data_IF_463651953476
#
_entry.id   IF_463651953476
#
_cell.length_a   1.000
_cell.length_b   1.000
_cell.length_c   1.000
_cell.angle_alpha   90.00
_cell.angle_beta   90.00
_cell.angle_gamma   90.00
#
_symmetry.space_group_name_H-M   'P 1'
#
loop_
_entity.id
_entity.type
_entity.pdbx_description
1 polymer ?
#
# COMPACT_ATOMS: atom_id res chain seq x y z
N UNK A 1 2.91 -11.63 25.07
CA UNK A 1 1.67 -11.32 23.76
C UNK A 1 1.12 -12.84 23.28
N UNK A 2 -0.25 -12.87 22.98
CA UNK A 2 -0.56 -14.15 22.41
C UNK A 2 -0.57 -13.67 21.08
N UNK A 3 -0.31 -14.95 20.30
CA UNK A 3 -0.22 -15.17 19.04
C UNK A 3 -1.76 -14.48 18.49
N UNK A 4 -1.91 -13.87 17.56
CA UNK A 4 -2.92 -13.33 16.25
C UNK A 4 -3.45 -14.08 15.17
N UNK A 5 -4.34 -14.61 15.57
CA UNK A 5 -4.32 -16.29 14.65
C UNK A 5 -5.03 -14.92 12.90
N UNK A 6 -5.36 -13.69 13.32
CA UNK A 6 -5.86 -13.07 11.19
C UNK A 6 -4.09 -13.11 11.08
N UNK A 7 -3.22 -13.25 11.79
CA UNK A 7 -1.95 -13.36 11.10
C UNK A 7 -1.23 -14.92 10.36
N UNK A 8 -1.88 -15.66 11.10
CA UNK A 8 -1.39 -17.23 10.61
C UNK A 8 -2.42 -17.24 8.91
N UNK A 9 -1.57 -18.10 8.19
CA UNK A 9 -2.12 -18.56 7.04
C UNK A 9 -3.27 -20.09 7.94
N UNK A 10 -4.48 -20.51 6.69
CA UNK A 10 -5.04 -21.34 7.02
C UNK A 10 -4.25 -22.55 7.60
N UNK A 11 -3.27 -23.01 7.06
CA UNK A 11 -2.06 -24.27 7.15
C UNK A 11 -1.66 -23.96 8.86
N UNK A 12 -0.99 -23.09 8.76
CA UNK A 12 -0.47 -22.79 10.38
C UNK A 12 -1.59 -23.04 11.23
N UNK A 13 -2.83 -22.20 10.88
CA UNK A 13 -3.71 -22.66 11.88
C UNK A 13 -4.23 -24.01 11.85
N UNK A 14 -4.45 -24.85 11.10
CA UNK A 14 -4.77 -26.10 11.46
C UNK A 14 -3.33 -26.86 11.93
N UNK A 15 -2.22 -26.90 11.94
CA UNK A 15 -0.91 -27.70 12.77
C UNK A 15 -1.00 -26.87 13.96
N UNK A 16 -1.71 -25.25 14.18
CA UNK A 16 -1.93 -25.01 15.41
C UNK A 16 -3.25 -25.82 16.63
N UNK A 17 -3.71 -26.01 15.20
CA UNK A 17 -5.18 -26.29 16.20
C UNK A 17 -5.15 -27.79 16.45
N UNK A 18 -4.67 -28.45 15.19
CA UNK A 18 -3.91 -29.86 15.80
C UNK A 18 -3.05 -30.21 16.91
N UNK A 19 -2.21 -29.49 17.14
CA UNK A 19 -1.49 -29.05 18.41
C UNK A 19 -1.95 -29.24 19.83
N UNK A 20 -3.26 -28.44 19.79
CA UNK A 20 -4.23 -28.20 20.81
C UNK A 20 -5.25 -29.82 21.01
N UNK A 21 -5.11 -30.45 20.17
CA UNK A 21 -6.17 -32.09 19.96
C UNK A 21 -7.69 -31.54 19.03
N UNK A 22 -7.15 -30.15 18.49
CA UNK A 22 -8.70 -29.89 17.51
C UNK A 22 -8.88 -30.44 16.10
N UNK A 23 -9.49 -31.26 15.68
CA UNK A 23 -9.51 -31.07 14.30
C UNK A 23 -9.16 -29.76 13.20
N UNK A 24 -8.89 -30.24 11.69
CA UNK A 24 -8.27 -29.35 11.11
C UNK A 24 -9.40 -28.71 10.16
N UNK A 25 -10.56 -29.17 10.24
CA UNK A 25 -11.99 -28.41 9.68
C UNK A 25 -12.36 -27.10 10.61
N UNK A 26 -11.64 -27.18 12.31
CA UNK A 26 -12.21 -26.20 13.00
C UNK A 26 -11.08 -25.16 12.91
N UNK A 27 -10.21 -25.16 12.38
CA UNK A 27 -8.87 -24.01 11.85
C UNK A 27 -10.08 -23.23 10.71
N UNK A 28 -10.31 -24.17 9.42
CA UNK A 28 -11.09 -23.42 8.76
C UNK A 28 -12.00 -22.66 8.99
N UNK A 29 -12.88 -23.25 10.11
CA UNK A 29 -14.04 -22.08 10.75
C UNK A 29 -13.75 -20.90 10.92
N UNK A 30 -12.67 -21.30 11.70
CA UNK A 30 -11.99 -20.20 12.93
C UNK A 30 -11.30 -18.96 11.46
N UNK A 31 -10.98 -19.44 10.57
CA UNK A 31 -10.33 -18.58 9.34
C UNK A 31 -11.39 -18.01 8.75
N UNK A 32 -12.34 -18.35 8.50
CA UNK A 32 -13.43 -18.04 7.87
C UNK A 32 -14.15 -16.85 8.74
N UNK A 33 -14.46 -17.54 10.11
CA UNK A 33 -15.05 -16.40 10.82
C UNK A 33 -14.13 -14.65 10.78
N UNK A 34 -12.74 -15.30 10.78
CA UNK A 34 -12.01 -13.97 11.08
C UNK A 34 -11.91 -13.42 9.87
N UNK A 35 -11.96 -13.89 8.77
CA UNK A 35 -12.13 -12.99 7.22
C UNK A 35 -12.95 -12.31 6.97
N UNK A 36 -14.28 -13.08 7.89
CA UNK A 36 -15.49 -12.24 8.02
C UNK A 36 -16.15 -11.26 9.15
N UNK A 37 -14.65 -10.83 9.47
CA UNK A 37 -14.61 -9.67 10.34
C UNK A 37 -14.87 -9.99 12.06
N UNK A 38 -14.94 -11.04 12.64
CA UNK A 38 -15.20 -11.76 13.82
C UNK A 38 -13.81 -10.80 14.86
N UNK A 39 -14.52 -10.08 15.66
CA UNK A 39 -13.78 -9.34 16.58
C UNK A 39 -13.33 -10.16 17.82
N UNK A 40 -14.00 -11.49 17.90
CA UNK A 40 -13.92 -12.18 19.32
C UNK A 40 -14.30 -13.63 18.79
N UNK A 41 -13.90 -14.37 20.01
CA UNK A 41 -13.94 -15.94 19.27
C UNK A 41 -15.82 -16.05 20.02
N UNK A 42 -16.03 -15.75 21.17
CA UNK A 42 -17.80 -15.79 21.48
C UNK A 42 -18.75 -15.20 20.01
N UNK A 43 -18.61 -14.75 19.22
CA UNK A 43 -19.17 -14.47 17.60
C UNK A 43 -19.13 -15.38 17.13
N UNK A 44 -18.15 -16.71 17.08
CA UNK A 44 -18.15 -17.51 16.32
C UNK A 44 -19.08 -18.66 16.50
N UNK A 45 -20.36 -18.74 16.53
CA UNK A 45 -21.55 -19.56 17.19
C UNK A 45 -21.81 -20.58 16.30
N UNK A 46 -21.03 -21.35 15.61
CA UNK A 46 -20.57 -22.37 15.57
C UNK A 46 -19.63 -23.58 15.34
N UNK A 47 -18.84 -22.55 17.32
CA UNK A 47 -18.18 -23.55 17.71
C UNK A 47 -18.87 -23.76 18.94
N UNK A 48 -18.39 -24.71 19.65
CA UNK A 48 -18.84 -25.52 21.25
C UNK A 48 -18.01 -24.04 22.35
N UNK A 49 -18.54 -23.98 22.87
CA UNK A 49 -18.68 -22.82 23.93
C UNK A 49 -17.16 -23.34 25.05
N UNK A 50 -17.33 -24.63 25.12
CA UNK A 50 -15.24 -24.62 25.75
C UNK A 50 -14.01 -24.52 24.27
N UNK A 51 -14.28 -24.75 23.33
CA UNK A 51 -13.30 -24.43 21.87
C UNK A 51 -13.22 -22.92 22.22
N UNK A 52 -14.19 -22.23 22.49
CA UNK A 52 -13.95 -20.59 22.17
C UNK A 52 -13.23 -20.32 23.41
N UNK A 53 -13.94 -20.81 24.19
CA UNK A 53 -12.73 -20.40 25.93
C UNK A 53 -11.47 -20.82 25.83
N UNK A 54 -11.08 -22.12 25.23
CA UNK A 54 -10.08 -23.02 24.98
C UNK A 54 -8.73 -21.81 24.10
N UNK A 55 -9.36 -21.54 22.39
CA UNK A 55 -9.05 -20.22 22.26
C UNK A 55 -8.87 -19.27 22.80
N UNK A 56 -9.40 -18.29 23.38
CA UNK A 56 -9.59 -17.78 23.99
C UNK A 56 -8.62 -17.23 25.21
N UNK A 57 -8.16 -17.92 25.88
CA UNK A 57 -7.23 -18.47 26.60
C UNK A 57 -5.41 -18.52 25.76
N UNK A 58 -5.64 -19.00 24.30
CA UNK A 58 -3.97 -19.30 23.63
C UNK A 58 -3.86 -18.44 22.63
N UNK A 59 -5.03 -17.29 22.13
CA UNK A 59 -5.02 -17.10 20.88
C UNK A 59 -5.19 -15.51 20.92
N UNK A 60 -5.08 -14.59 20.48
CA UNK A 60 -5.61 -13.11 20.48
C UNK A 60 -6.46 -13.20 18.97
N UNK A 61 -7.72 -12.13 19.18
CA UNK A 61 -8.16 -11.16 17.78
C UNK A 61 -7.51 -10.11 17.61
N UNK A 62 -6.98 -9.80 16.90
CA UNK A 62 -7.02 -7.66 17.34
C UNK A 62 -7.58 -7.30 15.88
N UNK A 63 -8.94 -6.05 16.22
CA UNK A 63 -9.04 -5.35 15.19
C UNK A 63 -8.75 -3.95 15.75
N UNK A 64 -9.02 -3.07 14.53
CA UNK A 64 -8.65 -1.75 14.61
C UNK A 64 -10.03 -1.17 14.92
N UNK A 65 -10.16 0.07 15.38
CA UNK A 65 -11.24 0.79 15.99
C UNK A 65 -11.08 1.90 15.04
N UNK A 66 -12.36 2.79 14.62
CA UNK A 66 -12.55 3.60 13.68
C UNK A 66 -12.50 5.32 14.46
N UNK A 67 -11.05 5.62 14.38
CA UNK A 67 -10.73 6.90 15.68
C UNK A 67 -11.38 8.11 14.67
N UNK A 68 -11.04 8.60 13.08
CA UNK A 68 -12.09 9.07 12.42
C UNK A 68 -12.39 8.93 11.19
N UNK A 69 -13.37 9.18 10.83
CA UNK A 69 -13.77 8.81 9.52
C UNK A 69 -13.82 10.11 8.71
N UNK A 70 -13.92 10.56 7.36
CA UNK A 70 -14.53 11.71 6.55
C UNK A 70 -14.86 10.88 5.31
N UNK A 71 -15.66 11.54 4.69
CA UNK A 71 -16.19 11.58 3.40
C UNK A 71 -16.46 12.37 2.45
N UNK A 72 -15.88 12.17 1.43
CA UNK A 72 -15.33 13.79 0.08
C UNK A 72 -16.71 13.79 -0.37
N UNK A 73 -16.78 15.27 -0.21
CA UNK A 73 -18.26 15.82 -1.11
C UNK A 73 -18.13 15.86 -2.39
N UNK A 74 -17.21 15.89 -2.84
CA UNK A 74 -16.36 15.92 -3.69
C UNK A 74 -16.45 14.62 -4.72
N UNK A 75 -16.23 13.62 -4.34
CA UNK A 75 -16.02 12.41 -4.76
C UNK A 75 -16.27 10.74 -4.83
N UNK A 76 -16.67 11.32 -3.31
CA UNK A 76 -17.15 10.55 -2.60
C UNK A 76 -16.10 9.60 -1.84
N UNK A 77 -14.89 9.64 -2.13
CA UNK A 77 -13.79 9.17 -1.19
C UNK A 77 -13.80 8.91 -0.12
N UNK A 78 -13.59 8.14 0.70
CA UNK A 78 -13.86 7.62 2.48
C UNK A 78 -12.46 7.91 2.86
N UNK A 79 -11.90 8.16 3.68
CA UNK A 79 -10.52 8.60 4.55
C UNK A 79 -10.94 7.95 6.47
N UNK A 80 -10.09 6.71 6.43
CA UNK A 80 -10.08 6.05 7.32
C UNK A 80 -8.84 6.77 8.38
N UNK A 81 -8.85 7.27 9.80
CA UNK A 81 -8.21 6.68 10.60
C UNK A 81 -8.37 5.92 11.79
N UNK A 82 -8.07 4.70 11.48
CA UNK A 82 -7.53 2.92 12.37
C UNK A 82 -6.59 3.26 13.49
N UNK A 83 -7.37 3.01 14.75
CA UNK A 83 -6.52 3.33 16.03
C UNK A 83 -6.11 1.53 16.01
N UNK A 84 -4.93 1.76 16.00
CA UNK A 84 -4.10 0.09 16.21
C UNK A 84 -4.61 -0.44 18.29
N UNK A 85 -3.94 -1.60 17.83
CA UNK A 85 -4.18 -1.80 19.95
C UNK A 85 -3.35 -0.97 21.01
N UNK A 86 -2.13 -1.08 20.42
CA UNK A 86 -1.12 -0.34 20.92
C UNK A 86 -1.24 1.04 21.30
N UNK A 87 -2.47 1.87 20.40
CA UNK A 87 -2.81 3.02 20.52
C UNK A 87 -2.18 3.74 19.36
N UNK A 88 -1.23 3.49 18.75
CA UNK A 88 -1.06 3.95 17.19
C UNK A 88 -2.25 4.29 16.35
N UNK A 89 -2.22 5.09 15.60
CA UNK A 89 -2.83 5.37 14.45
C UNK A 89 -2.38 5.28 12.57
N UNK A 90 -3.00 4.35 11.82
CA UNK A 90 -2.92 4.62 10.37
C UNK A 90 -3.89 5.30 9.79
N UNK A 91 -3.89 5.87 8.79
CA UNK A 91 -5.22 5.99 7.11
C UNK A 91 -4.76 5.04 6.40
N UNK A 92 -6.58 5.03 5.97
CA UNK A 92 -6.83 4.01 4.98
C UNK A 92 -7.59 4.89 3.99
N UNK A 93 -7.43 4.58 2.52
CA UNK A 93 -8.61 5.81 2.14
C UNK A 93 -9.69 4.92 1.12
N UNK A 94 -10.66 4.52 0.92
CA UNK A 94 -11.22 4.00 0.11
C UNK A 94 -11.49 4.41 -1.15
N UNK A 95 -11.37 4.60 -2.41
CA UNK A 95 -11.51 5.30 -3.64
C UNK A 95 -13.00 4.62 -4.21
N UNK A 96 -13.75 5.46 -4.83
CA UNK A 96 -14.49 4.61 -5.92
C UNK A 96 -14.49 5.16 -7.39
N UNK A 97 -14.17 3.75 -8.04
CA UNK A 97 -13.99 4.27 -9.33
C UNK A 97 -15.00 3.00 -10.57
N UNK A 98 -15.51 3.51 -11.46
CA UNK A 98 -15.82 2.67 -12.84
C UNK A 98 -16.13 1.26 -12.34
N UNK A 99 -14.37 0.98 -12.76
CA UNK A 99 -13.91 -0.70 -12.58
C UNK A 99 -13.83 -1.39 -11.26
N UNK A 100 -14.70 -0.60 -10.53
CA UNK A 100 -14.95 -1.36 -9.13
C UNK A 100 -13.79 -0.50 -7.84
N UNK A 101 -14.32 -0.87 -6.79
CA UNK A 101 -13.54 0.12 -5.35
C UNK A 101 -12.51 -0.30 -5.01
N UNK A 102 -11.52 0.90 -5.04
CA UNK A 102 -9.85 0.29 -4.38
C UNK A 102 -9.82 0.92 -2.92
N UNK A 103 -8.79 -0.02 -2.19
CA UNK A 103 -8.19 0.48 -0.85
C UNK A 103 -6.90 0.82 -0.97
N UNK A 104 -6.88 1.91 -0.64
CA UNK A 104 -5.40 2.09 -0.84
C UNK A 104 -4.41 2.40 1.53
N UNK A 105 -4.01 1.24 1.72
CA UNK A 105 -3.71 0.98 2.80
C UNK A 105 -2.18 1.53 2.99
N UNK A 106 -2.20 1.39 4.60
CA UNK A 106 -0.68 1.46 5.06
C UNK A 106 0.14 0.70 5.26
N UNK A 107 1.29 0.51 5.17
CA UNK A 107 2.29 -0.73 5.63
C UNK A 107 3.02 -0.50 7.02
N UNK A 108 3.01 0.84 8.11
CA UNK A 108 3.93 0.88 8.94
C UNK A 108 2.83 1.96 9.57
N UNK A 109 3.39 2.25 10.56
CA UNK A 109 3.16 3.44 11.26
C UNK A 109 4.12 4.48 11.04
N UNK A 110 4.38 5.46 10.29
CA UNK A 110 4.91 6.47 9.81
C UNK A 110 5.92 5.83 9.03
N UNK A 111 6.89 6.71 8.11
CA UNK A 111 7.54 5.70 7.26
C UNK A 111 8.93 6.25 7.22
N UNK A 112 10.51 5.57 6.92
CA UNK A 112 11.68 5.95 7.14
C UNK A 112 12.62 6.51 6.15
N UNK A 113 11.42 6.69 4.64
CA UNK A 113 11.70 7.13 3.39
C UNK A 113 12.94 8.46 3.61
N UNK A 114 12.22 9.00 4.13
CA UNK A 114 12.02 10.91 4.77
C UNK A 114 11.82 11.57 2.92
N UNK A 115 11.03 11.33 2.33
CA UNK A 115 10.54 12.15 1.03
C UNK A 115 10.10 13.17 1.62
N UNK A 116 10.88 14.62 1.09
CA UNK A 116 9.85 15.76 1.08
C UNK A 116 9.20 16.01 1.11
N UNK A 117 8.38 15.41 -0.04
CA UNK A 117 6.61 15.76 -0.76
C UNK A 117 5.68 14.92 0.54
N UNK A 118 6.49 14.16 1.01
CA UNK A 118 5.03 13.48 2.06
C UNK A 118 4.73 13.52 3.14
N UNK A 119 3.85 13.99 3.74
CA UNK A 119 3.45 13.92 5.18
C UNK A 119 3.78 12.53 5.85
N UNK A 120 3.77 11.62 5.39
CA UNK A 120 3.50 10.12 5.80
C UNK A 120 4.72 10.46 6.99
N UNK A 121 6.34 10.79 6.61
CA UNK A 121 7.89 10.38 7.13
C UNK A 121 7.69 11.54 7.79
N UNK A 122 6.86 12.73 8.00
CA UNK A 122 7.04 13.43 9.60
C UNK A 122 6.84 12.78 10.69
N UNK A 123 8.44 12.83 11.24
CA UNK A 123 7.91 12.05 13.24
C UNK A 123 9.00 10.65 12.53
N UNK A 124 9.11 10.25 11.15
CA UNK A 124 9.77 9.00 11.25
C UNK A 124 8.74 7.58 11.35
N UNK A 125 9.58 6.47 11.25
CA UNK A 125 9.16 5.34 11.67
C UNK A 125 8.95 5.01 13.19
N UNK A 126 7.87 4.44 13.28
CA UNK A 126 7.30 3.48 14.69
C UNK A 126 7.88 2.21 14.92
N UNK A 127 6.87 1.66 13.76
CA UNK A 127 6.97 0.49 13.65
C UNK A 127 6.46 0.02 12.35
N UNK A 128 6.49 -1.53 12.46
CA UNK A 128 6.04 -1.84 11.04
C UNK A 128 4.52 -2.73 11.43
N UNK A 129 3.87 -2.55 10.51
CA UNK A 129 2.63 -3.45 10.67
C UNK A 129 2.33 -4.90 10.96
N UNK A 130 1.89 -5.83 11.46
CA UNK A 130 1.29 -7.12 11.63
C UNK A 130 0.72 -7.58 9.92
N UNK A 131 0.57 -8.65 9.61
CA UNK A 131 -0.37 -9.10 8.44
C UNK A 131 -1.80 -9.02 8.41
N UNK A 132 -2.16 -9.35 10.38
CA UNK A 132 -3.25 -9.00 10.38
C UNK A 132 -3.70 -7.67 10.53
N UNK A 133 -3.09 -7.00 10.88
CA UNK A 133 -3.48 -5.16 10.73
C UNK A 133 -3.13 -4.54 9.18
N UNK A 134 -2.65 -5.48 7.97
CA UNK A 134 -3.00 -5.05 6.85
C UNK A 134 -3.80 -5.60 5.99
N UNK A 135 -4.50 -6.94 6.92
CA UNK A 135 -5.89 -7.29 6.46
C UNK A 135 -6.81 -6.50 7.14
N UNK A 136 -6.74 -6.37 8.35
CA UNK A 136 -7.76 -5.71 8.46
C UNK A 136 -8.26 -4.12 8.17
N UNK A 137 -7.36 -3.35 7.45
CA UNK A 137 -7.66 -2.08 6.74
C UNK A 137 -8.69 -2.48 5.08
N UNK A 138 -8.15 -3.45 4.68
CA UNK A 138 -9.35 -3.41 3.80
C UNK A 138 -10.44 -4.48 4.47
N UNK A 139 -10.37 -5.44 5.09
CA UNK A 139 -11.70 -5.88 5.72
C UNK A 139 -12.61 -5.16 6.81
N UNK A 140 -11.90 -4.16 6.97
CA UNK A 140 -12.45 -3.18 8.36
C UNK A 140 -13.52 -1.83 7.14
N UNK A 141 -12.36 -1.38 6.37
CA UNK A 141 -12.99 -0.76 5.35
C UNK A 141 -14.22 -1.32 4.71
N UNK A 142 -14.32 -2.11 4.10
CA UNK A 142 -15.15 -2.84 2.98
C UNK A 142 -16.50 -3.22 4.12
N UNK A 143 -16.20 -3.35 5.25
CA UNK A 143 -17.43 -3.52 6.25
C UNK A 143 -18.12 -2.45 7.05
N UNK A 144 -17.27 -1.45 7.30
CA UNK A 144 -17.88 0.22 7.49
C UNK A 144 -18.52 0.58 6.25
N UNK A 145 -17.69 0.86 4.99
CA UNK A 145 -18.28 1.52 4.26
C UNK A 145 -19.20 0.64 3.30
N UNK A 146 -19.76 -0.44 3.34
CA UNK A 146 -20.77 -1.26 2.52
C UNK A 146 -20.11 -1.17 1.15
N UNK A 147 -19.31 -0.92 0.92
CA UNK A 147 -18.50 -0.95 -0.50
C UNK A 147 -17.36 -2.37 -0.44
N UNK A 148 -17.60 -3.07 -1.59
CA UNK A 148 -17.21 -4.21 -2.11
C UNK A 148 -15.92 -3.95 -2.00
N UNK A 149 -14.55 -4.26 -1.93
CA UNK A 149 -13.29 -3.99 -2.31
C UNK A 149 -13.03 -4.86 -3.16
N UNK A 150 -12.54 -4.39 -4.36
CA UNK A 150 -12.10 -5.07 -5.53
C UNK A 150 -10.46 -4.82 -5.93
N UNK A 151 -10.05 -4.15 -5.67
CA UNK A 151 -8.67 -3.85 -5.78
C UNK A 151 -7.70 -3.31 -4.53
N UNK A 152 -6.36 -3.15 -4.29
CA UNK A 152 -5.79 -2.93 -3.33
C UNK A 152 -4.40 -2.13 -3.48
N UNK A 153 -4.07 -0.89 -2.91
CA UNK A 153 -2.88 -0.57 -3.31
C UNK A 153 -1.81 0.19 -2.16
N UNK A 154 -1.04 -0.65 -2.07
CA UNK A 154 -0.04 -0.45 -1.00
C UNK A 154 0.97 0.95 -1.10
N UNK A 155 -0.31 2.16 -1.04
CA UNK A 155 0.52 3.43 -1.24
C UNK A 155 0.03 4.31 -0.35
N UNK A 156 -0.42 4.22 0.95
CA UNK A 156 -0.58 4.82 2.24
C UNK A 156 0.61 4.74 3.20
N UNK A 157 0.27 5.14 4.41
CA UNK A 157 1.72 5.50 5.34
C UNK A 157 2.76 3.60 5.13
N UNK A 158 3.94 4.57 5.11
CA UNK A 158 4.72 3.15 5.10
C UNK A 158 5.70 2.68 3.57
N UNK A 159 7.15 2.01 3.85
CA UNK A 159 7.38 1.81 2.85
C UNK A 159 7.00 0.45 2.55
N UNK A 160 6.22 -0.32 1.93
CA UNK A 160 5.73 -1.86 1.77
C UNK A 160 7.40 -3.05 1.69
N UNK A 161 8.28 -2.37 1.14
CA UNK A 161 9.50 -3.45 0.80
C UNK A 161 10.71 -2.77 2.22
N UNK A 162 9.67 -2.06 3.00
CA UNK A 162 11.00 -2.09 4.72
C UNK A 162 10.19 -2.83 5.18
N UNK A 163 9.05 -3.34 5.32
CA UNK A 163 7.78 -4.04 5.89
C UNK A 163 7.58 -5.50 4.97
N UNK A 164 8.87 -6.10 4.54
CA UNK A 164 8.64 -7.22 3.41
C UNK A 164 8.12 -8.42 3.66
N UNK A 165 8.70 -9.09 4.71
CA UNK A 165 7.94 -10.17 5.71
C UNK A 165 6.13 -10.20 5.62
N UNK A 166 6.10 -8.90 6.54
CA UNK A 166 4.56 -9.22 7.11
C UNK A 166 3.91 -8.53 5.46
N UNK A 167 4.03 -8.03 4.90
CA UNK A 167 3.58 -7.79 3.52
C UNK A 167 3.50 -9.31 2.85
N UNK A 168 4.57 -9.63 2.42
CA UNK A 168 4.51 -11.11 2.16
C UNK A 168 3.16 -12.00 2.45
N UNK A 169 3.31 -11.83 3.62
CA UNK A 169 2.28 -12.80 4.51
C UNK A 169 0.88 -12.06 4.11
N UNK A 170 0.62 -10.95 4.24
CA UNK A 170 -0.34 -10.13 3.85
C UNK A 170 -1.41 -10.55 2.49
N UNK A 171 0.02 -10.70 1.66
CA UNK A 171 -0.51 -10.75 0.22
C UNK A 171 -0.68 -12.12 -0.13
N UNK A 172 -0.61 -13.23 0.63
CA UNK A 172 -0.58 -14.51 0.88
C UNK A 172 -2.35 -14.94 1.46
N UNK A 173 -2.41 -14.25 2.91
CA UNK A 173 -3.68 -14.11 3.46
C UNK A 173 -4.74 -13.39 2.76
N UNK A 174 -4.36 -12.57 1.89
CA UNK A 174 -5.75 -11.61 1.36
C UNK A 174 -6.17 -12.13 -0.30
N UNK A 175 -5.68 -13.28 -0.27
CA UNK A 175 -5.63 -14.01 -2.17
C UNK A 175 -6.10 -15.08 -1.59
N UNK A 176 -6.24 -15.70 -0.37
CA UNK A 176 -6.67 -17.04 0.31
C UNK A 176 -8.29 -17.33 -0.43
N UNK A 177 -8.37 -18.52 -1.13
CA UNK A 177 -9.81 -18.65 -1.53
C UNK A 177 -10.20 -19.02 -0.28
N UNK A 178 -9.92 -19.31 1.08
CA UNK A 178 -10.85 -19.51 2.10
C UNK A 178 -11.15 -17.97 3.18
N UNK A 179 -10.27 -16.62 2.58
CA UNK A 179 -10.79 -15.35 2.92
C UNK A 179 -11.44 -14.53 2.26
N UNK A 180 -10.62 -13.50 2.06
CA UNK A 180 -10.99 -12.39 1.43
C UNK A 180 -11.01 -12.54 -0.41
N UNK A 181 -9.72 -13.71 -1.00
CA UNK A 181 -9.46 -14.13 -2.16
C UNK A 181 -10.05 -12.99 -3.38
N UNK A 182 -9.19 -12.06 -2.76
CA UNK A 182 -8.61 -10.89 -3.64
C UNK A 182 -7.40 -11.56 -4.62
N UNK A 183 -7.49 -11.64 -5.83
CA UNK A 183 -6.31 -11.95 -7.19
C UNK A 183 -5.00 -10.77 -6.89
N UNK A 184 -3.69 -11.67 -7.04
CA UNK A 184 -2.45 -10.92 -7.52
C UNK A 184 -2.82 -9.22 -7.89
N UNK A 185 -3.72 -10.10 -9.25
CA UNK A 185 -3.99 -8.87 -10.21
C UNK A 185 -4.15 -7.73 -9.80
N UNK A 186 -4.94 -7.46 -9.09
CA UNK A 186 -5.87 -6.16 -8.39
C UNK A 186 -5.01 -5.52 -6.87
N UNK A 187 -3.97 -6.27 -6.84
CA UNK A 187 -2.88 -5.91 -5.84
C UNK A 187 -1.60 -4.59 -6.25
N UNK A 188 -1.69 -3.65 -6.12
CA UNK A 188 -0.47 -3.00 -6.74
C UNK A 188 0.61 -2.44 -5.31
N UNK A 189 1.41 -2.91 -5.35
CA UNK A 189 2.66 -2.71 -4.34
C UNK A 189 3.91 -1.71 -4.90
N UNK A 190 3.25 -0.34 -3.93
CA UNK A 190 4.25 0.48 -4.62
C UNK A 190 5.85 0.40 -3.82
N UNK A 191 6.98 1.21 -4.15
CA UNK A 191 8.14 1.30 -3.40
C UNK A 191 8.98 2.41 -3.68
N UNK A 192 9.50 3.21 -2.54
CA UNK A 192 10.77 4.10 -2.85
C UNK A 192 11.73 3.65 -3.66
N UNK A 193 11.89 2.61 -3.85
CA UNK A 193 13.05 1.96 -4.89
C UNK A 193 14.29 1.10 -4.03
N UNK A 194 13.70 0.08 -2.78
CA UNK A 194 14.72 -0.35 -1.96
C UNK A 194 14.88 -1.49 -3.15
N UNK A 195 16.20 -1.58 -3.56
CA UNK A 195 16.89 -2.43 -4.91
C UNK A 195 16.80 -3.79 -4.29
N UNK A 196 17.36 -4.25 -3.16
CA UNK A 196 17.58 -5.36 -2.44
C UNK A 196 15.97 -6.18 -2.22
N UNK A 197 15.14 -5.16 -2.30
CA UNK A 197 14.28 -5.82 -1.80
C UNK A 197 12.73 -5.99 -3.05
N UNK A 198 13.36 -5.63 -3.96
CA UNK A 198 12.71 -5.77 -5.54
C UNK A 198 13.25 -6.74 -5.83
N UNK A 199 14.53 -7.13 -6.23
CA UNK A 199 15.14 -8.14 -6.18
C UNK A 199 14.61 -9.50 -6.34
N UNK A 200 14.38 -9.79 -4.49
CA UNK A 200 13.79 -10.53 -3.70
C UNK A 200 12.68 -10.74 -3.94
N UNK A 201 11.57 -9.49 -4.48
CA UNK A 201 10.31 -9.78 -4.60
C UNK A 201 10.49 -10.58 -6.12
N UNK A 202 11.19 -10.20 -7.10
CA UNK A 202 11.40 -10.91 -8.51
C UNK A 202 11.18 -12.64 -8.29
N UNK A 203 12.09 -13.20 -7.25
CA UNK A 203 12.04 -14.01 -6.86
C UNK A 203 10.52 -14.84 -6.70
N UNK A 204 9.50 -14.34 -6.24
CA UNK A 204 8.39 -14.67 -5.74
C UNK A 204 7.46 -14.77 -6.75
N UNK A 205 7.61 -14.80 -7.71
CA UNK A 205 6.85 -14.98 -9.02
C UNK A 205 4.68 -14.12 -8.92
N UNK A 206 5.18 -13.51 -8.02
CA UNK A 206 3.94 -12.53 -7.76
C UNK A 206 3.43 -12.05 -9.13
N UNK A 207 2.15 -11.95 -9.44
CA UNK A 207 1.08 -11.47 -10.64
C UNK A 207 0.69 -10.30 -10.15
N UNK A 208 1.31 -9.41 -8.77
CA UNK A 208 1.19 -8.24 -8.88
C UNK A 208 1.74 -7.11 -9.51
N UNK A 209 1.21 -5.79 -9.61
CA UNK A 209 1.90 -4.48 -9.62
C UNK A 209 2.63 -4.01 -9.41
N UNK A 210 3.95 -3.77 -9.47
CA UNK A 210 4.88 -3.36 -8.94
C UNK A 210 4.73 -2.19 -9.47
N UNK A 211 4.92 -0.89 -8.27
CA UNK A 211 4.72 0.70 -8.69
C UNK A 211 6.01 1.18 -7.83
N UNK A 212 6.46 1.70 -8.91
CA UNK A 212 8.02 2.29 -8.28
C UNK A 212 8.16 4.00 -8.08
N UNK A 213 8.04 4.46 -6.71
CA UNK A 213 7.93 5.62 -7.05
C UNK A 213 9.93 6.33 -7.42
N UNK A 214 9.48 6.96 -8.83
CA UNK A 214 11.00 7.33 -9.14
C UNK A 214 11.10 8.65 -8.95
N UNK A 215 9.79 9.90 -9.35
CA UNK A 215 9.59 11.13 -9.21
C UNK A 215 10.85 11.84 -9.77
N UNK A 216 12.05 11.20 -9.87
CA UNK A 216 13.06 12.07 -11.17
C UNK A 216 14.18 11.77 -11.69
N UNK A 217 14.04 11.61 -13.46
CA UNK A 217 15.08 10.70 -14.07
C UNK A 217 16.94 10.81 -13.53
N UNK A 218 16.74 11.33 -13.11
CA UNK A 218 18.44 12.18 -12.48
C UNK A 218 18.57 12.05 -11.21
N UNK A 219 19.65 11.44 -10.61
CA UNK A 219 20.31 11.60 -9.13
C UNK A 219 20.37 12.99 -8.03
N UNK A 220 20.62 14.11 -9.06
CA UNK A 220 20.48 15.02 -8.73
C UNK A 220 19.54 15.66 -7.96
N UNK A 221 18.59 15.71 -8.62
CA UNK A 221 16.75 16.26 -8.63
C UNK A 221 15.92 14.81 -7.44
N UNK A 222 16.81 13.72 -8.06
CA UNK A 222 16.07 12.57 -7.17
C UNK A 222 16.38 13.00 -5.97
N UNK A 223 17.57 13.02 -5.58
CA UNK A 223 18.15 12.89 -3.76
C UNK A 223 17.81 14.41 -3.37
N UNK A 224 17.60 15.28 -4.20
CA UNK A 224 16.76 16.25 -3.02
C UNK A 224 15.41 15.89 -2.71
N UNK A 225 14.77 15.25 -3.30
CA UNK A 225 13.06 14.83 -2.89
C UNK A 225 13.33 13.46 -1.96
N UNK A 226 14.12 12.71 -2.12
CA UNK A 226 14.03 11.68 -2.24
C UNK A 226 15.71 10.91 -1.54
N UNK A 227 16.24 10.68 -0.11
CA UNK A 227 16.51 10.90 0.46
C UNK A 227 17.07 9.05 -0.05
N UNK A 228 16.28 8.19 0.15
CA UNK A 228 16.87 6.77 -0.77
C UNK A 228 17.57 6.39 -1.51
N UNK A 229 17.23 7.13 -2.51
CA UNK A 229 18.39 7.97 -3.76
C UNK A 229 19.78 8.04 -3.25
N UNK A 230 20.26 8.43 -2.74
CA UNK A 230 21.82 7.93 -2.22
C UNK A 230 22.21 6.63 -2.20
N UNK A 231 21.38 5.60 -1.12
CA UNK A 231 21.55 4.42 -1.32
C UNK A 231 21.64 3.64 -2.57
N UNK A 232 20.71 3.95 -2.97
CA UNK A 232 20.17 3.23 -4.52
C UNK A 232 20.11 4.42 -5.89
N UNK A 233 21.09 4.75 -6.38
CA UNK A 233 21.17 5.88 -7.85
C UNK A 233 20.29 5.56 -8.88
N UNK A 234 19.46 5.92 -9.59
CA UNK A 234 18.74 5.97 -10.44
C UNK A 234 18.89 4.90 -11.30
N UNK A 235 20.28 4.82 -11.84
CA UNK A 235 20.18 3.76 -12.82
C UNK A 235 20.30 2.03 -12.04
N UNK A 236 21.07 2.42 -10.93
CA UNK A 236 20.94 0.82 -10.30
C UNK A 236 19.50 0.75 -10.09
N UNK A 237 18.82 1.49 -9.41
CA UNK A 237 17.18 1.15 -9.45
C UNK A 237 16.88 0.97 -10.62
N UNK A 238 16.75 1.67 -12.03
CA UNK A 238 15.82 0.84 -13.42
C UNK A 238 16.75 -0.20 -13.69
N UNK A 239 17.62 -0.54 -13.39
CA UNK A 239 18.76 -1.72 -13.42
C UNK A 239 17.48 -2.87 -12.88
N UNK A 240 17.56 -2.84 -11.74
CA UNK A 240 16.85 -4.11 -10.70
C UNK A 240 15.41 -3.76 -11.47
N UNK A 241 14.91 -2.75 -11.61
CA UNK A 241 13.58 -2.55 -12.81
C UNK A 241 13.44 -3.67 -13.63
N UNK A 242 14.83 -3.66 -14.83
CA UNK A 242 14.26 -4.29 -16.02
C UNK A 242 14.76 -5.91 -15.71
N UNK A 243 15.45 -6.01 -14.73
CA UNK A 243 15.41 -7.52 -14.09
C UNK A 243 14.16 -8.33 -13.39
N UNK A 244 13.57 -7.51 -12.87
CA UNK A 244 12.33 -7.67 -12.43
C UNK A 244 11.54 -7.92 -13.60
N UNK A 245 11.20 -7.20 -14.56
CA UNK A 245 10.44 -7.09 -15.46
C UNK A 245 10.61 -8.25 -16.58
N UNK A 246 12.33 -8.82 -16.72
CA UNK A 246 12.11 -9.51 -17.90
C UNK A 246 12.21 -11.11 -16.82
N UNK A 247 12.33 -11.31 -15.20
CA UNK A 247 11.63 -12.60 -14.40
C UNK A 247 10.25 -12.56 -14.43
N UNK A 248 9.64 -11.77 -14.15
CA UNK A 248 8.28 -11.76 -13.62
C UNK A 248 7.33 -11.09 -15.36
N UNK A 249 7.60 -10.97 -16.44
CA UNK A 249 6.97 -10.47 -17.36
C UNK A 249 6.11 -9.46 -17.39
N UNK A 250 5.89 -8.80 -16.05
CA UNK A 250 4.87 -8.09 -15.54
C UNK A 250 5.37 -6.43 -15.81
N UNK A 251 4.48 -5.45 -16.05
CA UNK A 251 4.96 -4.06 -16.64
C UNK A 251 5.13 -3.38 -15.12
N UNK A 252 6.06 -2.22 -15.12
CA UNK A 252 6.41 -1.53 -14.05
C UNK A 252 5.08 -0.13 -14.03
N UNK A 253 4.73 0.14 -12.90
CA UNK A 253 4.22 1.82 -12.72
C UNK A 253 5.15 2.57 -12.17
N UNK A 254 6.16 3.19 -13.05
CA UNK A 254 6.65 4.35 -12.39
C UNK A 254 6.05 5.37 -11.82
N UNK A 255 5.83 6.01 -10.61
CA UNK A 255 4.54 6.78 -10.51
C UNK A 255 5.59 8.47 -10.11
N UNK A 256 5.48 9.39 -10.91
CA UNK A 256 6.29 10.44 -11.27
C UNK A 256 5.70 11.57 -10.77
N UNK A 257 6.00 12.67 -9.71
CA UNK A 257 5.37 13.64 -8.85
C UNK A 257 5.58 14.91 -9.55
N UNK A 258 4.86 15.86 -10.27
CA UNK A 258 4.85 16.64 -10.96
C UNK A 258 5.15 17.96 -10.32
N UNK A 259 6.54 18.62 -9.43
CA UNK A 259 6.78 19.39 -8.75
C UNK A 259 7.19 20.29 -9.75
N UNK A 260 6.75 21.51 -9.86
CA UNK A 260 7.62 23.09 -10.17
C UNK A 260 9.15 23.06 -9.79
N UNK A 261 9.88 22.97 -11.23
CA UNK A 261 10.98 23.85 -10.88
C UNK A 261 12.07 22.82 -10.93
N UNK A 262 11.00 21.17 -10.06
CA UNK A 262 11.84 20.28 -9.67
C UNK A 262 12.39 19.29 -10.93
N UNK A 263 10.80 19.04 -11.14
CA UNK A 263 10.58 17.33 -12.03
C UNK A 263 9.96 17.31 -13.09
N UNK A 264 9.65 18.83 -13.97
CA UNK A 264 8.45 19.10 -14.73
C UNK A 264 9.26 19.53 -15.91
N UNK A 265 10.68 19.94 -16.12
CA UNK A 265 11.41 20.57 -17.31
C UNK A 265 11.28 19.40 -18.43
N UNK A 266 11.08 19.83 -19.40
CA UNK A 266 10.79 19.37 -21.13
C UNK A 266 12.36 18.68 -21.22
N UNK A 267 13.35 18.47 -20.78
CA UNK A 267 14.71 18.03 -20.69
C UNK A 267 14.94 16.51 -19.80
N UNK A 268 13.98 16.54 -18.56
CA UNK A 268 13.38 15.23 -17.60
C UNK A 268 12.76 14.93 -18.83
N UNK A 269 11.81 14.89 -19.08
CA UNK A 269 10.96 14.13 -19.92
C UNK A 269 11.79 13.27 -20.78
N UNK A 270 12.71 13.93 -21.76
CA UNK A 270 13.73 13.23 -22.59
C UNK A 270 14.48 12.32 -22.27
N UNK A 271 14.73 12.46 -21.03
CA UNK A 271 15.66 11.71 -20.23
C UNK A 271 15.01 10.56 -19.30
N UNK A 272 13.68 10.44 -19.41
CA UNK A 272 13.14 9.71 -18.52
C UNK A 272 12.41 8.78 -19.34
N UNK A 273 12.27 9.17 -20.85
CA UNK A 273 12.10 8.49 -22.03
C UNK A 273 13.05 7.69 -22.62
N UNK A 274 13.92 8.33 -22.75
CA UNK A 274 15.54 7.28 -22.85
C UNK A 274 15.93 6.23 -21.51
N UNK A 275 15.60 6.45 -20.62
CA UNK A 275 15.77 5.65 -19.35
C UNK A 275 14.95 4.41 -19.55
N UNK A 276 13.48 4.70 -19.68
CA UNK A 276 12.80 4.40 -19.78
C UNK A 276 12.61 2.92 -20.80
N UNK A 277 13.59 3.50 -21.96
CA UNK A 277 13.20 3.12 -22.99
C UNK A 277 13.46 1.13 -23.14
N UNK A 278 12.51 0.50 -24.17
CA UNK A 278 12.39 -1.20 -24.26
C UNK A 278 11.85 -1.93 -22.72
N UNK A 279 12.06 -1.12 -21.49
CA UNK A 279 11.29 -1.75 -20.33
C UNK A 279 9.93 -1.72 -20.45
N UNK A 280 9.04 -2.74 -20.54
CA UNK A 280 7.63 -2.75 -20.47
C UNK A 280 7.28 -1.69 -19.16
N UNK A 281 7.38 -0.29 -19.14
CA UNK A 281 6.70 0.68 -18.73
C UNK A 281 5.52 1.29 -18.51
N UNK A 282 5.34 2.52 -17.34
CA UNK A 282 3.95 2.99 -17.31
C UNK A 282 4.69 3.99 -16.82
N UNK A 283 4.18 5.64 -17.04
CA UNK A 283 4.50 6.65 -16.36
C UNK A 283 2.85 6.95 -15.54
N UNK A 284 2.71 7.21 -14.60
CA UNK A 284 1.92 7.64 -13.53
C UNK A 284 1.73 9.28 -13.46
N UNK A 285 1.65 10.23 -13.61
CA UNK A 285 1.86 11.06 -13.75
C UNK A 285 1.04 11.37 -12.60
N UNK A 286 1.90 12.20 -11.28
CA UNK A 286 1.05 12.53 -10.05
C UNK A 286 0.92 14.31 -9.85
N UNK A 287 0.10 14.82 -10.41
CA UNK A 287 0.10 16.27 -9.65
C UNK A 287 0.39 16.57 -8.05
N UNK A 288 1.59 16.80 -7.90
CA UNK A 288 1.79 17.25 -6.46
C UNK A 288 0.52 18.10 -5.31
N UNK A 289 -0.09 16.71 -4.74
CA UNK A 289 -0.96 17.01 -3.59
C UNK A 289 0.21 17.81 -2.38
N UNK A 290 -0.97 19.09 -1.97
CA UNK A 290 -0.52 20.24 -0.76
C UNK A 290 -0.39 19.39 0.52
N UNK A 291 1.43 19.95 0.86
CA UNK A 291 1.71 19.15 1.87
C UNK A 291 2.37 20.48 2.18
N UNK A 292 1.63 21.42 3.61
CA UNK A 292 1.95 22.52 4.07
C UNK A 292 3.20 22.40 4.56
N UNK A 293 4.18 21.58 5.08
CA UNK A 293 5.61 21.73 5.46
C UNK A 293 6.48 21.23 4.11
N UNK A 294 6.31 20.94 3.31
CA UNK A 294 6.94 20.96 2.35
C UNK A 294 7.60 21.97 1.17
N UNK A 295 7.19 22.61 1.60
CA UNK A 295 7.60 24.23 0.61
C UNK A 295 7.50 24.31 -0.49
N UNK A 296 6.76 22.52 -1.12
CA UNK A 296 6.89 22.23 -2.55
C UNK A 296 5.70 23.02 -3.46
N UNK A 297 5.63 23.47 -4.85
CA UNK A 297 4.63 23.59 -5.53
C UNK A 297 4.19 22.83 -6.42
N UNK A 298 2.93 22.18 -7.09
CA UNK A 298 2.37 21.48 -7.77
C UNK A 298 2.92 22.28 -9.36
N UNK A 299 3.53 21.66 -10.27
CA UNK A 299 3.40 21.87 -11.72
C UNK A 299 2.76 22.71 -12.39
N UNK A 300 2.61 23.28 -13.53
CA UNK A 300 1.76 24.31 -14.29
C UNK A 300 0.74 22.80 -14.80
N UNK A 301 -0.49 23.49 -14.87
CA UNK A 301 -1.36 22.41 -16.14
C UNK A 301 -0.43 22.21 -17.88
N UNK A 302 0.21 23.59 -17.95
CA UNK A 302 1.03 23.43 -19.57
C UNK A 302 2.32 22.89 -19.17
N UNK A 303 2.73 22.46 -18.48
CA UNK A 303 3.98 21.92 -17.82
C UNK A 303 4.09 20.28 -17.87
N UNK A 304 2.88 20.08 -17.26
CA UNK A 304 2.06 18.54 -17.16
C UNK A 304 2.08 18.46 -18.42
N UNK A 305 0.92 19.00 -19.61
CA UNK A 305 0.78 18.42 -20.46
C UNK A 305 2.09 18.49 -21.47
N UNK A 306 2.53 19.15 -21.43
CA UNK A 306 4.08 18.83 -22.48
C UNK A 306 4.65 17.96 -22.14
N UNK A 307 5.12 17.69 -20.64
CA UNK A 307 5.88 16.58 -20.21
C UNK A 307 5.12 15.46 -20.78
N UNK A 308 3.95 15.53 -20.31
CA UNK A 308 3.35 13.79 -20.82
C UNK A 308 3.36 13.72 -22.65
N UNK A 309 3.39 14.78 -23.20
CA UNK A 309 3.03 14.67 -24.65
C UNK A 309 5.19 14.21 -25.16
N UNK A 310 5.95 14.56 -24.34
CA UNK A 310 7.36 14.40 -24.68
C UNK A 310 7.28 12.61 -24.51
N UNK A 311 6.77 11.97 -23.37
CA UNK A 311 7.17 10.83 -23.17
C UNK A 311 5.84 10.07 -24.14
N UNK A 312 4.93 10.29 -24.46
CA UNK A 312 3.93 9.49 -25.61
C UNK A 312 4.83 9.83 -27.04
N UNK A 313 5.08 10.49 -27.52
CA UNK A 313 5.70 10.68 -28.55
C UNK A 313 7.28 10.01 -28.58
N UNK A 314 8.21 9.65 -27.37
CA UNK A 314 8.82 8.52 -27.52
C UNK A 314 8.32 7.46 -27.61
N UNK A 315 7.07 7.58 -27.11
CA UNK A 315 6.34 6.03 -27.00
C UNK A 315 6.39 5.50 -25.93
N UNK A 316 6.57 6.02 -24.69
CA UNK A 316 6.09 5.75 -22.99
C UNK A 316 4.93 5.89 -22.86
N UNK A 317 4.08 5.07 -22.67
CA UNK A 317 2.71 4.95 -21.91
C UNK A 317 2.99 6.26 -20.67
N UNK A 318 2.08 7.39 -20.90
CA UNK A 318 1.99 8.24 -19.96
C UNK A 318 0.64 8.38 -19.53
N UNK A 319 -0.49 8.31 -17.60
CA UNK A 319 -1.21 8.94 -17.96
C UNK A 319 -0.78 9.66 -16.55
N UNK A 320 -2.40 10.75 -16.47
CA UNK A 320 -2.33 11.88 -15.57
C UNK A 320 -3.44 11.19 -14.77
N UNK A 321 -2.86 11.20 -13.18
CA UNK A 321 -3.79 10.51 -12.42
C UNK A 321 -4.82 11.27 -12.05
N UNK A 322 -5.69 11.05 -11.09
CA UNK A 322 -7.23 11.77 -10.49
C UNK A 322 -6.35 12.65 -9.09
N UNK A 323 -6.90 13.26 -8.87
CA UNK A 323 -6.75 13.83 -7.85
C UNK A 323 -8.28 13.20 -7.21
N UNK A 324 -8.45 12.48 -5.75
CA UNK A 324 -9.55 12.30 -5.45
C UNK A 324 -9.32 12.33 -3.80
N UNK A 325 -10.12 13.01 -3.20
CA UNK A 325 -10.62 13.11 -1.95
C UNK A 325 -10.28 14.48 -1.42
N UNK A 326 -9.77 15.20 -2.58
CA UNK A 326 -8.67 16.44 -1.85
C UNK A 326 -8.97 17.38 -0.74
N UNK A 327 -10.68 17.41 -0.32
CA UNK A 327 -11.02 18.20 0.53
C UNK A 327 -11.07 17.37 1.76
N UNK A 328 -11.16 16.36 1.76
CA UNK A 328 -10.13 15.44 2.98
C UNK A 328 -8.88 15.16 3.84
N UNK A 329 -7.99 15.90 2.56
CA UNK A 329 -6.90 15.47 2.78
C UNK A 329 -6.33 13.90 2.53
N UNK A 330 -7.26 13.05 1.48
CA UNK A 330 -7.03 11.79 1.18
C UNK A 330 -6.03 11.32 -0.22
N UNK A 331 -5.29 12.23 -0.45
CA UNK A 331 -4.55 12.09 -1.74
C UNK A 331 -3.67 11.59 -1.21
N UNK A 332 -2.44 11.05 -2.60
CA UNK A 332 -1.32 10.53 -1.92
C UNK A 332 -0.06 11.44 -1.47
N UNK A 333 0.51 10.84 -0.57
CA UNK A 333 1.43 11.91 0.49
C UNK A 333 0.62 12.84 1.36
N UNK A 334 -0.36 13.06 1.32
CA UNK A 334 -0.85 13.58 2.31
C UNK A 334 -1.36 12.63 3.73
N UNK A 335 -1.35 11.44 3.74
CA UNK A 335 -1.80 10.56 5.03
C UNK A 335 -0.92 10.71 5.81
N UNK A 336 -1.19 10.96 7.35
CA UNK A 336 -0.76 10.86 8.97
C UNK A 336 -1.03 10.01 9.76
N UNK A 337 -0.17 9.61 10.79
CA UNK A 337 -0.55 8.93 11.78
C UNK A 337 -0.82 9.62 12.50
N UNK A 338 -0.93 10.87 12.95
CA UNK A 338 -1.48 11.60 13.86
C UNK A 338 -2.83 11.89 13.97
N UNK A 339 -3.59 11.67 15.05
CA UNK A 339 -4.81 12.49 15.38
C UNK A 339 -4.57 13.54 15.82
N UNK A 340 -4.95 14.83 14.67
CA UNK A 340 -4.57 16.02 15.54
C UNK A 340 -5.87 16.58 15.74
N UNK A 341 -6.64 16.85 17.27
CA UNK A 341 -7.28 17.53 18.15
C UNK A 341 -7.98 18.57 17.09
N UNK A 342 -8.68 18.84 16.05
CA UNK A 342 -9.27 19.84 16.14
C UNK A 342 -9.90 20.62 17.04
#
# INVERSE_FOLDING_TARGET
MKQDLKSMTLAEMQDAFAAIGEPKFRAKQVFTWLHRGAVSFDAMTNLSKSLREKLDGLYDITAPSVARKQVSKLDGTIKYLWKLRDGNCVESVVMQYHHGNTVCISSEVGCPMGCKFCASTIGGLVRRLEPSELVDQVLFSQLDSGLPVSNIVLMGIGEPLDNFDNVMRFLELINSPDGMNIGMRHISLSTGGLVDKIEKLAERDLQLTLSVSLHSPDDESRSKIMPVNRRWPVDTLLAACRDYFAKTGRRISFEYTMIDGVSDSPEQAELLSKKLAGMGAHVNMIPLNNVTESGLHTSSRQAIHQFQSILEANGITATLRRTLGSDIDASCGQLRRKYEKT
#
